data_IF_030839600384
#
_entry.id   IF_030839600384
#
_cell.length_a   1.000
_cell.length_b   1.000
_cell.length_c   1.000
_cell.angle_alpha   90.00
_cell.angle_beta   90.00
_cell.angle_gamma   90.00
#
_symmetry.space_group_name_H-M   'P 1'
#
loop_
_entity.id
_entity.type
_entity.pdbx_description
1 polymer ?
#
# COMPACT_ATOMS: atom_id res chain seq x y z
N UNK A 1 -43.44 58.47 31.62
CA UNK A 1 -44.46 57.29 30.79
C UNK A 1 -43.70 56.29 30.25
N UNK A 2 -42.84 55.64 30.37
CA UNK A 2 -43.16 53.80 30.72
C UNK A 2 -43.87 53.18 29.65
N UNK A 3 -42.71 52.73 29.09
CA UNK A 3 -42.83 50.90 29.05
C UNK A 3 -43.98 50.38 27.88
N UNK A 4 -43.78 49.38 27.48
CA UNK A 4 -43.09 47.93 27.71
C UNK A 4 -43.24 47.46 26.45
N UNK A 5 -42.02 46.74 25.87
CA UNK A 5 -42.28 45.17 25.07
C UNK A 5 -42.88 45.35 23.28
N UNK A 6 -42.77 44.64 22.65
CA UNK A 6 -41.54 43.94 22.17
C UNK A 6 -41.71 43.46 20.71
N UNK A 7 -40.63 42.42 20.42
CA UNK A 7 -40.19 41.72 19.48
C UNK A 7 -39.08 42.97 18.30
N UNK A 8 -38.77 43.03 17.41
CA UNK A 8 -37.28 41.90 17.89
C UNK A 8 -36.13 42.91 17.11
N UNK A 9 -35.18 42.42 18.04
CA UNK A 9 -33.80 42.88 17.52
C UNK A 9 -33.41 42.61 16.19
N UNK A 10 -32.61 44.03 15.79
CA UNK A 10 -31.59 44.76 15.06
C UNK A 10 -30.56 44.57 14.20
N UNK A 11 -30.41 44.65 12.79
CA UNK A 11 -29.23 45.30 12.31
C UNK A 11 -28.37 44.37 12.07
N UNK A 12 -27.01 44.55 11.74
CA UNK A 12 -26.77 44.74 10.08
C UNK A 12 -25.52 43.74 9.75
N UNK A 13 -25.18 43.88 8.41
CA UNK A 13 -23.76 42.84 7.61
C UNK A 13 -22.77 42.82 8.60
N UNK A 14 -22.56 41.79 9.18
CA UNK A 14 -21.50 40.97 9.59
C UNK A 14 -20.16 40.23 8.79
N UNK A 15 -19.57 41.67 8.78
CA UNK A 15 -17.78 41.42 7.98
C UNK A 15 -17.18 40.13 8.31
N UNK A 16 -16.47 39.85 7.31
CA UNK A 16 -15.41 39.13 7.85
C UNK A 16 -15.06 37.50 8.49
N UNK A 17 -15.34 35.99 7.68
CA UNK A 17 -15.53 35.16 7.18
C UNK A 17 -14.56 34.35 6.36
N UNK A 18 -13.28 34.22 6.51
CA UNK A 18 -12.33 33.94 5.61
C UNK A 18 -12.96 32.46 4.96
N UNK A 19 -13.56 32.64 3.68
CA UNK A 19 -13.80 31.05 2.98
C UNK A 19 -13.16 30.82 1.69
N UNK A 20 -12.16 30.36 1.53
CA UNK A 20 -11.15 30.07 0.39
C UNK A 20 -11.77 28.71 -0.43
N UNK A 21 -12.66 29.19 -1.64
CA UNK A 21 -12.95 28.59 -2.55
C UNK A 21 -13.00 28.92 -3.78
N UNK A 22 -12.09 28.32 -5.17
CA UNK A 22 -12.37 29.02 -6.59
C UNK A 22 -11.61 29.41 -7.18
N UNK A 23 -10.03 29.72 -7.02
CA UNK A 23 -8.94 29.81 -7.83
C UNK A 23 -9.06 29.24 -9.00
N UNK A 24 -9.77 29.44 -9.96
CA UNK A 24 -9.29 29.00 -11.82
C UNK A 24 -8.20 28.43 -11.69
N UNK A 25 -8.37 27.60 -12.22
CA UNK A 25 -6.83 26.54 -13.13
C UNK A 25 -6.72 27.45 -14.38
N UNK A 26 -5.20 28.46 -13.87
CA UNK A 26 -4.76 28.74 -15.75
C UNK A 26 -3.44 28.34 -15.23
N UNK A 27 -3.43 27.55 -16.47
CA UNK A 27 -1.94 26.71 -16.82
C UNK A 27 -1.20 26.85 -16.28
N UNK A 28 0.07 26.01 -15.50
CA UNK A 28 1.06 26.00 -15.44
C UNK A 28 1.67 24.45 -16.26
N UNK A 29 2.99 24.39 -16.77
CA UNK A 29 3.21 23.16 -17.88
C UNK A 29 3.31 21.81 -16.89
N UNK A 30 3.32 21.19 -17.95
CA UNK A 30 3.75 19.68 -17.56
C UNK A 30 4.92 19.65 -16.88
N UNK A 31 5.67 19.73 -15.70
CA UNK A 31 6.91 19.57 -15.37
C UNK A 31 7.35 18.29 -15.57
N UNK A 32 7.66 17.67 -16.15
CA UNK A 32 8.66 16.79 -16.98
C UNK A 32 9.56 16.09 -15.97
N UNK A 33 9.05 15.53 -15.13
CA UNK A 33 9.88 14.73 -13.75
C UNK A 33 10.20 13.00 -14.31
N UNK A 34 11.37 12.77 -14.23
CA UNK A 34 11.23 11.43 -14.40
C UNK A 34 10.74 10.80 -13.66
N UNK A 35 9.54 9.97 -13.94
CA UNK A 35 9.01 8.85 -13.28
C UNK A 35 9.16 7.91 -11.59
N UNK A 36 9.31 9.22 -10.96
CA UNK A 36 9.30 9.10 -9.63
C UNK A 36 8.06 8.34 -9.31
N UNK A 37 8.04 6.62 -9.98
CA UNK A 37 7.28 5.65 -9.54
C UNK A 37 7.17 5.84 -7.76
N UNK A 38 6.64 6.48 -7.35
CA UNK A 38 6.31 6.03 -5.51
C UNK A 38 5.10 4.94 -5.85
N UNK A 39 5.76 4.08 -5.24
CA UNK A 39 4.83 2.53 -5.22
C UNK A 39 4.22 2.60 -3.88
N UNK A 40 2.64 2.24 -4.37
CA UNK A 40 1.47 2.26 -3.71
C UNK A 40 2.04 1.20 -2.33
N UNK A 41 1.50 1.86 -1.04
CA UNK A 41 0.92 1.31 0.07
C UNK A 41 0.75 -0.55 -0.32
N UNK A 42 1.75 -1.49 0.09
CA UNK A 42 1.22 -2.76 0.15
C UNK A 42 -0.15 -3.09 0.94
N UNK A 43 -0.81 -2.45 1.36
CA UNK A 43 -2.45 -2.78 1.54
C UNK A 43 -3.20 -2.06 0.43
N UNK A 44 -2.53 -1.52 -0.36
CA UNK A 44 -3.52 -1.49 -1.41
C UNK A 44 -3.08 -2.02 -3.11
N UNK A 45 -1.76 -2.37 -2.83
CA UNK A 45 -1.08 -2.68 -4.16
C UNK A 45 -1.70 -3.75 -5.04
N UNK A 46 -2.01 -4.53 -4.84
CA UNK A 46 -2.74 -5.55 -5.08
C UNK A 46 -3.60 -5.31 -6.22
N UNK A 47 -4.83 -4.20 -5.20
CA UNK A 47 -5.46 -3.90 -6.34
C UNK A 47 -5.43 -2.48 -7.38
N UNK A 48 -3.99 -2.18 -7.26
CA UNK A 48 -3.73 -1.39 -8.69
C UNK A 48 -3.02 -1.81 -9.23
N UNK A 49 -1.99 -2.74 -8.97
CA UNK A 49 -1.26 -3.73 -9.85
C UNK A 49 -1.64 -4.71 -10.26
N UNK A 50 -2.92 -5.61 -9.89
CA UNK A 50 -3.08 -6.71 -10.11
C UNK A 50 -2.25 -8.50 -9.81
N UNK A 51 -1.46 -8.20 -8.96
CA UNK A 51 -0.68 -8.70 -8.15
C UNK A 51 -0.01 -8.43 -6.67
N UNK A 52 -0.16 -9.44 -6.26
CA UNK A 52 0.56 -9.01 -4.90
C UNK A 52 2.25 -8.49 -5.09
N UNK A 53 2.84 -7.92 -3.74
CA UNK A 53 3.90 -7.78 -3.69
C UNK A 53 4.78 -8.52 -3.66
N UNK A 54 4.67 -9.58 -3.14
CA UNK A 54 5.50 -11.05 -2.98
C UNK A 54 5.56 -11.26 -4.59
N UNK A 55 5.01 -11.02 -5.46
CA UNK A 55 5.00 -11.48 -6.96
C UNK A 55 6.31 -11.16 -7.92
N UNK A 56 6.18 -10.19 -6.95
CA UNK A 56 6.79 -8.69 -7.79
C UNK A 56 8.26 -8.64 -7.13
N UNK A 57 8.50 -8.96 -6.11
CA UNK A 57 9.58 -9.07 -4.77
C UNK A 57 10.27 -9.93 -5.52
N UNK A 58 9.92 -11.23 -5.78
CA UNK A 58 10.90 -12.92 -5.91
C UNK A 58 10.70 -13.00 -6.96
N UNK A 59 10.03 -11.80 -8.18
CA UNK A 59 10.00 -12.43 -9.88
C UNK A 59 9.27 -13.84 -10.32
N UNK A 60 8.68 -13.66 -9.63
CA UNK A 60 7.47 -15.03 -9.91
C UNK A 60 6.92 -15.21 -11.09
N UNK A 61 7.27 -15.36 -12.00
CA UNK A 61 6.92 -15.32 -13.50
C UNK A 61 5.24 -16.01 -14.26
N UNK A 62 5.23 -17.12 -13.25
CA UNK A 62 3.83 -18.02 -13.51
C UNK A 62 2.27 -17.21 -12.88
N UNK A 63 2.21 -16.42 -12.11
CA UNK A 63 1.32 -16.23 -11.23
C UNK A 63 0.02 -15.67 -12.40
N UNK A 64 -0.02 -15.06 -13.59
CA UNK A 64 -1.02 -14.25 -14.33
C UNK A 64 -1.80 -15.66 -15.05
N UNK A 65 -0.76 -16.72 -15.29
CA UNK A 65 -1.07 -17.61 -15.80
C UNK A 65 -1.74 -18.81 -15.07
N UNK A 66 -1.34 -19.14 -13.64
CA UNK A 66 -1.79 -19.72 -12.50
C UNK A 66 -3.21 -19.29 -12.03
N UNK A 67 -3.41 -18.10 -11.67
CA UNK A 67 -4.60 -16.88 -11.41
C UNK A 67 -5.68 -17.52 -12.79
N UNK A 68 -5.29 -17.59 -14.07
CA UNK A 68 -5.96 -17.80 -15.32
C UNK A 68 -6.65 -19.20 -15.26
N UNK A 69 -5.66 -19.85 -14.82
CA UNK A 69 -5.80 -21.55 -14.85
C UNK A 69 -5.47 -22.34 -13.56
N UNK A 70 -6.23 -22.64 -12.76
CA UNK A 70 -6.25 -22.43 -11.38
C UNK A 70 -5.81 -24.18 -11.17
N UNK A 71 -6.22 -25.29 -12.09
CA UNK A 71 -5.81 -26.37 -12.24
C UNK A 71 -4.41 -27.04 -12.66
N UNK A 72 -3.96 -26.30 -12.97
CA UNK A 72 -1.97 -26.24 -13.20
C UNK A 72 -1.52 -25.60 -12.37
N UNK A 73 -2.14 -24.88 -10.93
CA UNK A 73 -1.18 -24.62 -10.11
C UNK A 73 -1.01 -25.82 -8.84
N UNK A 74 -0.23 -26.60 -9.65
CA UNK A 74 0.00 -28.03 -8.84
C UNK A 74 1.14 -27.81 -7.42
N UNK A 75 1.72 -26.37 -7.13
CA UNK A 75 2.74 -26.30 -5.93
C UNK A 75 1.83 -25.03 -4.90
N UNK A 76 0.65 -25.11 -5.53
CA UNK A 76 -0.36 -24.14 -4.57
C UNK A 76 0.50 -22.76 -4.13
N UNK A 77 0.94 -21.75 -5.94
CA UNK A 77 1.96 -20.54 -5.96
C UNK A 77 0.81 -20.04 -5.19
N UNK A 78 -0.22 -19.94 -5.49
CA UNK A 78 -1.48 -18.77 -5.00
C UNK A 78 -1.36 -18.42 -3.73
N UNK A 79 -1.80 -19.98 -2.64
CA UNK A 79 -2.00 -20.44 -1.45
C UNK A 79 -0.53 -19.64 -0.39
N UNK A 80 0.54 -20.05 -1.42
CA UNK A 80 1.84 -19.71 -0.53
C UNK A 80 2.04 -18.55 -1.10
N UNK A 81 1.75 -17.53 -1.42
CA UNK A 81 1.91 -16.04 -1.99
C UNK A 81 0.95 -15.52 -1.22
N UNK A 82 0.00 -15.81 -1.06
CA UNK A 82 -1.09 -15.09 0.21
C UNK A 82 -0.67 -15.35 1.13
N UNK A 83 0.24 -16.32 1.87
CA UNK A 83 0.55 -16.52 3.19
C UNK A 83 1.92 -15.66 3.35
N UNK A 84 2.51 -15.66 2.47
CA UNK A 84 3.87 -14.91 2.94
C UNK A 84 3.76 -13.33 2.20
N UNK A 85 2.54 -13.12 2.03
CA UNK A 85 2.44 -11.65 1.91
C UNK A 85 1.17 -11.06 3.26
N UNK A 86 0.36 -11.85 3.60
CA UNK A 86 -0.52 -11.77 4.81
C UNK A 86 0.61 -11.65 6.06
N UNK A 87 1.44 -13.01 5.92
CA UNK A 87 2.40 -13.05 7.17
C UNK A 87 3.31 -11.18 7.62
N UNK A 88 3.39 -11.03 5.99
CA UNK A 88 4.53 -9.73 6.12
C UNK A 88 3.59 -8.38 6.70
N UNK A 89 2.62 -8.13 6.13
CA UNK A 89 1.75 -7.47 6.22
C UNK A 89 1.01 -7.23 7.81
N UNK A 90 0.63 -8.30 8.25
CA UNK A 90 1.08 -8.67 9.80
C UNK A 90 2.20 -8.45 10.79
N UNK A 91 3.05 -8.68 10.39
CA UNK A 91 4.56 -7.83 10.90
C UNK A 91 4.80 -6.51 10.94
N UNK A 92 4.42 -6.18 9.61
CA UNK A 92 4.76 -4.70 9.64
C UNK A 92 3.42 -4.17 10.45
N UNK A 93 2.31 -4.64 11.23
CA UNK A 93 1.33 -3.84 11.64
C UNK A 93 1.46 -4.20 13.11
N UNK A 94 2.42 -5.47 13.46
CA UNK A 94 2.79 -6.08 15.36
C UNK A 94 3.85 -5.33 15.58
N UNK A 95 4.74 -4.93 14.23
CA UNK A 95 5.96 -3.68 14.80
C UNK A 95 5.68 -2.28 14.40
N UNK A 96 4.47 -1.73 14.22
CA UNK A 96 3.92 -0.43 13.83
C UNK A 96 5.10 0.39 12.91
N UNK A 97 5.17 -0.39 11.42
CA UNK A 97 5.92 -0.07 10.84
C UNK A 97 5.18 0.36 9.60
N UNK A 98 5.68 0.92 8.71
CA UNK A 98 5.15 2.23 7.19
C UNK A 98 4.60 1.30 6.58
N UNK A 99 3.61 0.99 6.29
CA UNK A 99 3.44 0.16 4.49
C UNK A 99 3.87 0.38 3.59
N UNK A 100 5.00 0.04 3.83
CA UNK A 100 5.84 0.46 2.45
C UNK A 100 6.64 -0.80 2.13
N UNK A 101 7.14 -0.63 0.24
CA UNK A 101 8.06 -1.67 0.66
C UNK A 101 8.97 -2.17 0.70
N UNK A 102 9.73 -0.73 1.41
CA UNK A 102 11.01 -1.18 2.26
C UNK A 102 10.59 -1.63 3.72
N UNK A 103 9.61 -1.45 4.15
CA UNK A 103 8.93 -2.11 5.59
C UNK A 103 9.01 -3.98 5.41
N UNK A 104 8.58 -4.00 3.61
CA UNK A 104 8.60 -5.16 3.50
C UNK A 104 9.93 -6.39 3.14
N UNK A 105 10.79 -5.19 2.24
CA UNK A 105 11.97 -5.90 2.20
C UNK A 105 13.10 -5.72 3.66
N UNK A 106 12.80 -5.03 4.22
CA UNK A 106 12.96 -5.59 5.91
C UNK A 106 12.96 -6.96 6.18
N UNK A 107 11.81 -7.16 6.54
CA UNK A 107 11.24 -8.19 6.80
C UNK A 107 11.72 -9.44 6.47
N UNK A 108 11.82 -9.54 5.19
CA UNK A 108 12.29 -10.99 4.39
C UNK A 108 13.61 -10.52 4.23
N UNK A 109 14.61 -9.74 4.43
CA UNK A 109 15.89 -9.78 4.95
C UNK A 109 16.27 -9.92 6.06
N UNK A 110 15.24 -10.07 7.23
CA UNK A 110 15.55 -10.41 8.48
C UNK A 110 15.36 -11.76 8.19
N UNK A 111 14.27 -12.25 7.56
CA UNK A 111 13.87 -14.10 7.32
C UNK A 111 15.09 -14.55 7.26
N UNK A 112 15.31 -14.07 5.86
CA UNK A 112 16.80 -14.32 5.11
C UNK A 112 17.98 -14.18 6.04
N UNK A 113 18.08 -13.81 6.50
CA UNK A 113 19.21 -13.79 8.14
C UNK A 113 18.89 -14.88 8.56
N UNK A 114 17.69 -14.99 9.37
CA UNK A 114 17.62 -16.00 10.71
C UNK A 114 17.40 -17.42 10.02
N UNK A 115 17.38 -17.54 8.68
CA UNK A 115 17.37 -18.93 7.62
C UNK A 115 18.73 -19.17 7.14
N UNK A 116 19.87 -18.23 7.42
CA UNK A 116 20.82 -18.28 6.68
C UNK A 116 21.08 -18.38 4.95
N UNK A 117 20.20 -18.08 4.12
CA UNK A 117 19.91 -17.99 2.72
C UNK A 117 20.98 -17.18 2.40
N UNK A 118 21.73 -17.93 1.17
CA UNK A 118 22.64 -17.51 0.53
C UNK A 118 22.46 -16.12 -0.43
N UNK A 119 23.31 -15.28 -0.53
CA UNK A 119 22.84 -14.18 -0.99
C UNK A 119 22.83 -14.43 -3.11
N UNK A 120 23.13 -15.59 -3.24
CA UNK A 120 23.28 -16.42 -4.88
C UNK A 120 22.00 -16.96 -4.76
N UNK A 121 21.70 -17.39 -4.09
CA UNK A 121 20.09 -18.56 -3.99
C UNK A 121 19.22 -18.11 -4.77
N UNK A 122 18.28 -18.47 -5.85
CA UNK A 122 17.31 -18.43 -6.82
C UNK A 122 15.80 -17.87 -5.89
N UNK A 123 15.65 -16.86 -6.24
CA UNK A 123 14.44 -16.17 -6.21
C UNK A 123 13.38 -17.53 -5.79
N UNK A 124 13.27 -18.33 -6.26
CA UNK A 124 12.07 -19.43 -6.10
C UNK A 124 12.26 -20.08 -4.99
N UNK A 125 13.78 -20.35 -5.36
CA UNK A 125 14.00 -21.55 -3.72
C UNK A 125 14.11 -20.35 -2.28
N UNK A 126 14.29 -18.90 -2.33
CA UNK A 126 14.11 -18.39 -1.06
C UNK A 126 13.09 -18.27 -0.76
N UNK A 127 11.93 -18.09 -2.14
CA UNK A 127 10.77 -18.16 -1.56
C UNK A 127 9.97 -19.29 -0.93
N UNK A 128 10.59 -20.51 -1.06
CA UNK A 128 10.15 -21.46 -0.84
C UNK A 128 10.59 -22.15 0.30
N UNK A 129 11.78 -21.53 0.56
CA UNK A 129 11.94 -21.55 2.97
C UNK A 129 11.40 -20.29 3.59
N UNK A 130 11.55 -19.38 2.86
CA UNK A 130 10.73 -18.93 3.37
C UNK A 130 9.40 -18.66 4.17
N UNK A 131 8.50 -19.25 2.81
CA UNK A 131 7.34 -20.22 2.90
C UNK A 131 7.43 -21.02 4.06
N UNK A 132 7.84 -21.82 3.74
CA UNK A 132 8.32 -23.28 4.93
C UNK A 132 8.86 -22.85 6.27
N UNK A 133 9.10 -20.92 6.72
CA UNK A 133 9.55 -20.78 7.87
C UNK A 133 8.37 -20.38 8.05
N UNK A 134 7.37 -19.52 7.54
CA UNK A 134 6.17 -19.07 8.10
C UNK A 134 4.89 -19.96 8.50
N UNK A 135 4.89 -21.22 7.73
CA UNK A 135 3.88 -22.26 8.24
C UNK A 135 4.15 -23.15 9.59
#
# INVERSE_FOLDING_TARGET
>A
MEDERGHAFPAPEVKDGKVESEGVFKGEKPLDTPDSKIEPPLSVYEQIKGEPYTIRYFGLTDWLYFMNNPQFDVSGLKDQVSKVEQFVKNEIERKSLMDSSESYRSIIENIKVKLKIDPLQKSEVTFAKIYKFIK
#
